data_IF_978853732373
#
_entry.id   IF_978853732373
#
_cell.length_a   1.000
_cell.length_b   1.000
_cell.length_c   1.000
_cell.angle_alpha   90.00
_cell.angle_beta   90.00
_cell.angle_gamma   90.00
#
_symmetry.space_group_name_H-M   'P 1'
#
loop_
_entity.id
_entity.type
_entity.pdbx_description
1 polymer ?
#
# COMPACT_ATOMS: atom_id res chain seq x y z
N UNK A 1 -12.28 -4.03 21.68
CA UNK A 1 -12.71 -3.75 20.28
C UNK A 1 -14.11 -3.43 19.88
N UNK A 2 -14.61 -3.85 20.74
CA UNK A 2 -16.58 -3.48 20.00
C UNK A 2 -16.73 -2.26 19.85
N UNK A 3 -16.46 -1.06 20.33
CA UNK A 3 -16.80 0.24 20.17
C UNK A 3 -16.17 0.68 18.51
N UNK A 4 -15.12 0.33 17.83
CA UNK A 4 -14.57 0.53 16.67
C UNK A 4 -15.95 0.26 15.23
N UNK A 5 -16.68 -1.35 15.54
CA UNK A 5 -17.02 -1.62 14.51
C UNK A 5 -18.64 -0.94 14.75
N UNK A 6 -18.97 -0.27 15.66
CA UNK A 6 -20.70 0.42 16.11
C UNK A 6 -20.63 1.19 15.23
N UNK A 7 -19.40 2.45 14.65
CA UNK A 7 -19.57 3.74 14.40
C UNK A 7 -19.03 3.57 12.45
N UNK A 8 -18.43 2.44 11.96
CA UNK A 8 -18.42 1.86 10.63
C UNK A 8 -19.66 1.29 10.34
N UNK A 9 -20.56 0.55 11.17
CA UNK A 9 -21.30 0.08 10.63
C UNK A 9 -22.78 1.06 10.60
N UNK A 10 -22.74 1.74 11.31
CA UNK A 10 -23.84 3.01 11.00
C UNK A 10 -24.01 3.75 9.86
N UNK A 11 -22.35 3.75 9.18
CA UNK A 11 -22.51 4.81 7.85
C UNK A 11 -22.70 4.09 6.81
N UNK A 12 -21.94 2.79 7.13
CA UNK A 12 -22.15 1.89 5.67
C UNK A 12 -22.70 0.52 6.45
N UNK A 13 -24.09 0.15 6.08
CA UNK A 13 -24.88 -1.12 6.81
C UNK A 13 -24.01 -2.16 6.21
N UNK A 14 -23.62 -2.34 4.49
CA UNK A 14 -22.76 -3.28 4.26
C UNK A 14 -21.01 -3.39 4.90
N UNK A 15 -20.75 -2.64 5.77
CA UNK A 15 -19.19 -2.60 6.29
C UNK A 15 -19.28 -3.45 6.91
N UNK A 16 -20.57 -4.20 8.12
CA UNK A 16 -20.79 -5.73 8.81
C UNK A 16 -20.58 -6.65 7.84
N UNK A 17 -20.65 -6.77 6.54
CA UNK A 17 -20.72 -8.14 5.43
C UNK A 17 -19.48 -8.30 4.44
N UNK A 18 -18.35 -7.23 4.70
CA UNK A 18 -17.47 -7.29 3.94
C UNK A 18 -16.60 -8.07 5.03
N UNK A 19 -15.80 -9.41 5.04
CA UNK A 19 -14.63 -9.48 5.55
C UNK A 19 -13.80 -8.69 5.45
N UNK A 20 -12.47 -8.31 6.14
CA UNK A 20 -11.53 -7.28 5.56
C UNK A 20 -9.75 -7.76 6.72
N UNK A 21 -9.07 -8.08 6.30
CA UNK A 21 -7.83 -7.98 7.31
C UNK A 21 -7.06 -6.52 7.34
N UNK A 22 -7.12 -5.55 8.56
CA UNK A 22 -6.56 -4.79 8.97
C UNK A 22 -4.77 -4.67 8.81
N UNK A 23 -4.35 -6.08 9.84
CA UNK A 23 -3.28 -6.16 10.03
C UNK A 23 -2.72 -7.24 8.96
N UNK A 24 -1.50 -6.90 8.33
CA UNK A 24 -0.72 -7.68 7.85
C UNK A 24 1.24 -8.11 8.92
N UNK A 25 1.67 -8.83 8.15
CA UNK A 25 3.03 -8.87 8.89
C UNK A 25 3.71 -8.12 8.23
N UNK A 26 4.85 -7.57 9.50
CA UNK A 26 6.06 -6.89 8.65
C UNK A 26 7.31 -7.72 8.46
N UNK A 27 8.34 -7.44 7.57
CA UNK A 27 9.64 -8.25 7.81
C UNK A 27 10.28 -9.05 8.98
N UNK A 28 9.54 -8.72 10.43
CA UNK A 28 10.17 -8.89 11.72
C UNK A 28 9.23 -10.04 12.52
N UNK A 29 8.18 -10.24 11.38
CA UNK A 29 6.70 -11.22 11.98
C UNK A 29 5.80 -10.32 12.66
N UNK A 30 5.38 -9.45 13.22
CA UNK A 30 4.64 -8.35 13.95
C UNK A 30 3.79 -8.02 13.16
N UNK A 31 2.59 -8.04 13.68
CA UNK A 31 1.63 -7.84 12.77
C UNK A 31 1.07 -5.72 12.86
N UNK A 32 1.28 -5.36 11.67
CA UNK A 32 0.92 -4.09 11.29
C UNK A 32 0.04 -3.94 10.74
N UNK A 33 -0.54 -2.60 11.12
CA UNK A 33 -2.23 -1.75 10.95
C UNK A 33 -1.52 -1.56 9.30
N UNK A 34 -2.02 -1.54 8.22
CA UNK A 34 -1.57 -1.40 6.58
C UNK A 34 -1.61 -0.11 6.80
N UNK A 35 -2.43 0.99 7.05
CA UNK A 35 -2.32 2.25 6.85
C UNK A 35 -0.75 2.88 7.36
N UNK A 36 -0.29 2.20 8.09
CA UNK A 36 1.02 2.80 8.68
C UNK A 36 1.92 2.88 7.62
N UNK A 37 2.10 1.71 6.40
CA UNK A 37 2.57 2.01 5.28
C UNK A 37 2.68 3.10 4.65
N UNK A 38 1.43 3.98 4.67
CA UNK A 38 1.11 5.28 3.51
C UNK A 38 1.26 6.45 4.25
N UNK A 39 2.35 6.93 3.77
CA UNK A 39 2.84 8.55 4.56
C UNK A 39 1.85 9.58 4.28
N UNK A 40 1.40 10.31 5.42
CA UNK A 40 0.50 11.26 4.74
C UNK A 40 0.03 12.43 3.72
N UNK A 41 1.78 12.42 3.44
CA UNK A 41 2.25 13.65 2.77
C UNK A 41 2.86 12.73 0.87
N UNK A 42 2.83 11.62 1.31
CA UNK A 42 3.64 10.87 0.07
C UNK A 42 5.04 10.81 0.39
N UNK A 43 5.36 10.17 -0.42
CA UNK A 43 7.10 9.92 -0.52
C UNK A 43 7.72 11.03 -1.58
N UNK A 44 8.82 12.07 -1.49
CA UNK A 44 9.40 12.83 -2.25
C UNK A 44 9.52 12.09 -3.63
N UNK A 45 8.78 12.30 -4.40
CA UNK A 45 9.18 11.91 -5.69
C UNK A 45 9.93 12.61 -6.52
N UNK A 46 10.84 11.88 -7.40
CA UNK A 46 11.80 12.70 -8.24
C UNK A 46 10.93 13.60 -8.98
N UNK A 47 11.92 14.94 -8.86
CA UNK A 47 11.29 16.14 -9.60
C UNK A 47 10.88 15.95 -11.31
N UNK A 48 11.44 14.90 -12.07
CA UNK A 48 11.52 14.28 -13.03
C UNK A 48 10.08 13.66 -13.17
N UNK A 49 9.41 13.36 -12.44
CA UNK A 49 7.88 12.17 -11.74
C UNK A 49 7.13 13.12 -11.73
N UNK A 50 6.19 14.02 -13.17
CA UNK A 50 5.21 15.57 -12.82
C UNK A 50 3.68 14.73 -12.92
N UNK A 51 3.56 13.90 -13.63
CA UNK A 51 2.51 13.35 -14.03
C UNK A 51 2.00 12.14 -13.65
N UNK A 52 0.88 11.58 -13.46
CA UNK A 52 0.39 10.10 -13.43
C UNK A 52 0.99 8.94 -14.56
N UNK A 53 0.62 9.08 -15.39
CA UNK A 53 1.47 7.95 -16.56
C UNK A 53 2.71 7.95 -16.32
N UNK A 54 3.80 8.77 -16.04
CA UNK A 54 5.01 9.06 -15.38
C UNK A 54 5.25 7.94 -14.57
N UNK A 55 4.63 8.35 -13.29
CA UNK A 55 4.44 7.92 -11.96
C UNK A 55 4.11 6.33 -11.89
N UNK A 56 3.44 5.49 -13.46
CA UNK A 56 2.71 4.69 -13.50
C UNK A 56 3.79 4.03 -13.98
N UNK A 57 4.57 4.27 -15.33
CA UNK A 57 5.45 4.40 -15.77
C UNK A 57 7.06 3.82 -14.92
N UNK A 58 7.23 4.55 -13.60
CA UNK A 58 8.09 4.43 -12.79
C UNK A 58 8.00 3.10 -12.49
N UNK A 59 7.14 3.32 -11.56
CA UNK A 59 6.48 1.53 -10.61
C UNK A 59 6.65 0.43 -11.87
N UNK A 60 6.16 0.55 -12.74
CA UNK A 60 6.33 -0.92 -13.60
C UNK A 60 7.55 -1.19 -14.00
N UNK A 61 8.89 -0.19 -13.91
CA UNK A 61 9.89 -0.78 -14.04
C UNK A 61 10.60 -1.09 -13.20
N UNK A 62 10.18 -0.60 -11.21
CA UNK A 62 10.88 -1.42 -10.82
C UNK A 62 10.89 -2.70 -10.21
N UNK A 63 12.02 -3.84 -9.91
CA UNK A 63 11.66 -4.97 -9.32
C UNK A 63 10.60 -5.49 -8.89
N UNK A 64 9.69 -6.87 -9.77
CA UNK A 64 8.95 -7.24 -8.96
C UNK A 64 9.60 -8.76 -8.87
N UNK A 65 9.66 -9.09 -7.62
CA UNK A 65 9.87 -10.21 -6.89
C UNK A 65 8.57 -10.58 -6.05
N UNK A 66 8.81 -11.88 -6.32
CA UNK A 66 7.04 -12.85 -5.87
C UNK A 66 7.96 -13.70 -4.47
N UNK A 67 7.09 -13.29 -3.09
CA UNK A 67 7.66 -13.95 -2.02
C UNK A 67 7.76 -15.93 -2.26
N UNK A 68 8.72 -16.29 -3.46
CA UNK A 68 8.61 -17.53 -3.86
C UNK A 68 9.55 -18.60 -3.03
N UNK A 69 10.08 -18.27 -2.05
CA UNK A 69 11.12 -18.64 -0.85
C UNK A 69 10.43 -18.66 0.54
N UNK A 70 8.87 -18.38 0.79
CA UNK A 70 8.09 -18.61 1.65
C UNK A 70 7.14 -19.72 1.32
N UNK A 71 7.71 -20.96 1.55
CA UNK A 71 6.78 -21.92 1.63
C UNK A 71 5.41 -22.02 2.49
N UNK A 72 5.15 -21.02 3.02
CA UNK A 72 3.79 -20.55 3.50
C UNK A 72 3.32 -18.99 2.76
N UNK A 73 2.74 -18.70 2.12
CA UNK A 73 1.93 -17.74 1.90
C UNK A 73 1.41 -16.74 3.17
N UNK A 74 2.57 -15.94 3.75
CA UNK A 74 2.28 -14.84 4.66
C UNK A 74 2.97 -13.35 3.78
N UNK A 75 1.63 -12.82 3.85
CA UNK A 75 1.88 -11.40 2.86
C UNK A 75 2.69 -10.49 3.71
N UNK A 76 3.79 -10.74 3.81
CA UNK A 76 4.76 -10.00 4.37
C UNK A 76 4.88 -8.21 3.87
N UNK A 77 4.64 -7.59 4.45
CA UNK A 77 4.69 -5.95 3.51
C UNK A 77 6.13 -5.72 3.93
N UNK A 78 6.56 -4.99 2.56
CA UNK A 78 7.83 -4.16 3.32
C UNK A 78 7.89 -2.55 3.27
N UNK A 79 8.77 -2.04 4.40
CA UNK A 79 8.51 -0.75 3.69
C UNK A 79 8.75 -0.13 2.45
N UNK A 80 9.14 1.05 2.19
CA UNK A 80 9.78 1.57 0.33
C UNK A 80 11.05 1.49 0.94
N UNK A 81 11.75 1.74 2.01
CA UNK A 81 13.04 1.48 2.11
C UNK A 81 13.55 -0.22 2.26
N UNK A 82 12.78 -0.66 2.75
CA UNK A 82 12.90 -2.48 2.76
C UNK A 82 13.11 -2.35 1.38
N UNK A 83 12.47 -2.31 0.56
CA UNK A 83 12.20 -2.43 -1.18
C UNK A 83 13.13 -2.61 -1.84
N UNK A 84 13.58 -1.42 -1.13
CA UNK A 84 15.03 -0.53 -2.43
C UNK A 84 16.17 -1.61 -1.68
N UNK A 85 16.24 -1.86 -0.52
CA UNK A 85 17.20 -2.88 0.22
C UNK A 85 17.09 -3.81 -0.15
N UNK A 86 16.05 -4.75 -0.39
CA UNK A 86 16.11 -6.20 -0.84
C UNK A 86 15.87 -6.42 -2.46
N UNK A 87 15.97 -5.02 -3.16
CA UNK A 87 16.32 -5.15 -4.79
C UNK A 87 14.84 -5.56 -5.11
N UNK A 88 13.66 -5.39 -4.02
CA UNK A 88 11.93 -5.69 -5.02
C UNK A 88 11.38 -5.92 -4.11
N UNK A 89 9.91 -6.48 -4.45
CA UNK A 89 9.10 -7.16 -3.68
C UNK A 89 7.57 -6.81 -4.93
N UNK A 90 6.37 -7.40 -4.30
CA UNK A 90 5.68 -7.66 -5.22
C UNK A 90 4.29 -6.54 -5.18
N UNK A 91 3.04 -6.92 -5.66
CA UNK A 91 2.38 -6.29 -5.64
C UNK A 91 1.59 -4.58 -4.41
N UNK A 92 2.30 -5.00 -3.23
CA UNK A 92 2.04 -4.42 -2.47
C UNK A 92 3.03 -3.23 -2.36
N UNK A 93 3.83 -3.63 -2.01
CA UNK A 93 5.36 -2.30 -1.96
C UNK A 93 4.69 -1.57 -3.68
N UNK A 94 4.71 -2.39 -4.27
CA UNK A 94 4.38 -1.23 -5.66
C UNK A 94 3.12 -0.75 -5.83
N UNK A 95 2.42 -0.83 -5.10
CA UNK A 95 1.45 -0.47 -4.76
C UNK A 95 1.44 1.56 -3.87
N UNK A 96 2.27 0.77 -2.91
CA UNK A 96 2.74 1.56 -1.46
C UNK A 96 3.50 2.62 -2.54
N UNK A 97 3.96 2.42 -3.21
CA UNK A 97 5.38 3.15 -3.38
C UNK A 97 4.38 4.21 -4.79
N UNK A 98 3.34 3.84 -5.78
CA UNK A 98 2.75 3.93 -6.08
C UNK A 98 1.48 5.46 -5.62
N UNK A 99 1.10 4.76 -4.65
CA UNK A 99 0.48 5.44 -4.09
C UNK A 99 0.71 6.97 -3.29
N UNK A 100 1.98 6.75 -3.22
CA UNK A 100 2.86 7.85 -2.50
C UNK A 100 3.43 8.56 -3.40
N UNK A 101 3.93 8.69 -5.15
CA UNK A 101 4.28 9.13 -5.81
C UNK A 101 2.88 9.94 -6.26
N UNK A 102 1.27 9.31 -6.27
CA UNK A 102 0.19 9.98 -6.84
C UNK A 102 -0.60 11.24 -5.54
N UNK A 103 0.24 11.04 -4.30
CA UNK A 103 -0.82 11.55 -2.71
C UNK A 103 -0.46 13.00 -2.99
N UNK A 104 0.44 13.60 -4.26
CA UNK A 104 0.28 14.94 -3.84
C UNK A 104 0.08 15.88 -5.31
N UNK A 105 -0.42 14.97 -6.51
CA UNK A 105 -0.53 15.23 -7.60
C UNK A 105 -1.69 14.86 -8.37
N UNK A 106 -2.62 14.55 -7.27
CA UNK A 106 -4.28 14.59 -7.59
C UNK A 106 -4.69 15.35 -7.02
N UNK A 107 -4.80 16.46 -7.35
CA UNK A 107 -6.40 17.76 -6.95
C UNK A 107 -7.61 16.93 -6.91
N UNK A 108 -8.55 16.22 -7.75
CA UNK A 108 -9.25 16.02 -8.12
C UNK A 108 -9.49 14.37 -7.58
N UNK A 109 -10.67 13.89 -6.47
CA UNK A 109 -10.74 12.99 -6.44
C UNK A 109 -11.10 11.60 -7.69
N UNK A 110 -10.04 10.82 -8.51
CA UNK A 110 -10.20 10.35 -9.43
C UNK A 110 -10.55 8.87 -9.18
N UNK A 111 -11.51 8.99 -8.60
CA UNK A 111 -12.35 7.33 -9.02
C UNK A 111 -12.41 6.97 -10.68
N UNK A 112 -11.79 5.60 -10.73
CA UNK A 112 -11.48 5.00 -12.12
C UNK A 112 -13.05 4.34 -11.87
N UNK A 113 -13.39 4.68 -12.52
CA UNK A 113 -15.16 3.79 -12.78
C UNK A 113 -14.98 2.96 -13.62
#
# INVERSE_FOLDING_TARGET
MDRIQSGVVATNPLAGRRSFFPFVNNSAGEPVLISRYLLPEGSPAPSTITAMPQAIRFVSLLPFVVDLAAGEDKDVWSTVPEFFKGGGGDYEELAIILVHLLRKRTTEPTFLV
#
